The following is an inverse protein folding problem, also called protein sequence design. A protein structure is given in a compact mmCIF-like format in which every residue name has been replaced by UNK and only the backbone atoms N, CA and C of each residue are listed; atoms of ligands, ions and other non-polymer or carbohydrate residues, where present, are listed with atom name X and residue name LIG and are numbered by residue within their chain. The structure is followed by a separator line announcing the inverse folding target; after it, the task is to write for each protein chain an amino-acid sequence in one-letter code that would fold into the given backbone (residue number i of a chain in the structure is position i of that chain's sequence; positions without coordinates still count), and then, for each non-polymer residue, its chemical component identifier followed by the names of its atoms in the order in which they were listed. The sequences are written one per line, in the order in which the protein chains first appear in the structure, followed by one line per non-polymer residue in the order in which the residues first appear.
data_IF_561375340621
#
_entry.id   IF_561375340621
#
_cell.length_a   1.000
_cell.length_b   1.000
_cell.length_c   1.000
_cell.angle_alpha   90.00
_cell.angle_beta   90.00
_cell.angle_gamma   90.00
#
_symmetry.space_group_name_H-M   'P 1'
#
loop_
_entity.id
_entity.type
_entity.pdbx_description
1 polymer ?
#
# COMPACT_ATOMS: atom_id res chain seq x y z
N UNK A 1 -11.79 -6.33 12.85
CA UNK A 1 -10.76 -5.77 12.66
C UNK A 1 -10.34 -5.49 10.76
N UNK A 2 -10.32 -4.62 10.61
CA UNK A 2 -10.32 -3.88 9.24
C UNK A 2 -9.18 -4.35 8.41
N UNK A 3 -9.38 -4.33 6.90
CA UNK A 3 -8.54 -5.47 5.90
C UNK A 3 -7.89 -4.32 5.72
N UNK A 4 -6.78 -4.29 5.12
CA UNK A 4 -5.49 -3.38 4.18
C UNK A 4 -4.89 -4.33 2.78
N UNK A 5 -4.53 -3.49 1.88
CA UNK A 5 -4.14 -4.24 0.64
C UNK A 5 -2.99 -3.12 0.10
N UNK A 6 -1.53 -3.11 0.32
CA UNK A 6 -0.99 -2.56 -0.30
C UNK A 6 -0.81 -2.54 -1.37
N UNK A 7 -0.62 -1.62 -2.88
CA UNK A 7 -0.43 -2.17 -3.65
C UNK A 7 1.11 -1.07 -4.40
N UNK A 8 1.44 -1.49 -5.32
CA UNK A 8 2.80 -0.87 -6.20
C UNK A 8 1.77 0.21 -6.51
N UNK A 9 2.91 1.00 -7.52
CA UNK A 9 2.45 1.94 -7.73
C UNK A 9 1.73 1.93 -9.24
N UNK A 10 1.88 0.81 -9.78
CA UNK A 10 1.17 0.25 -10.67
C UNK A 10 -0.28 -0.02 -10.61
N UNK A 11 -0.39 -0.48 -9.11
CA UNK A 11 -2.08 -0.96 -8.99
C UNK A 11 -1.56 -2.45 -8.74
N UNK A 12 -0.72 -2.55 -8.76
CA UNK A 12 -0.50 -4.62 -8.16
C UNK A 12 -1.11 -4.50 -6.80
N UNK A 13 -1.80 -5.80 -6.44
CA UNK A 13 -1.77 -5.89 -5.22
C UNK A 13 -0.90 -6.94 -4.46
N UNK A 14 0.28 -6.11 -3.44
CA UNK A 14 1.61 -6.75 -3.30
C UNK A 14 0.87 -7.65 -1.81
N UNK A 15 0.43 -7.20 -1.29
CA UNK A 15 -0.14 -7.95 -0.10
C UNK A 15 -1.48 -7.56 0.46
N UNK A 16 -2.29 -8.46 1.10
CA UNK A 16 -3.20 -8.04 1.97
C UNK A 16 -3.38 -8.45 3.25
N UNK A 17 -3.64 -7.75 4.47
CA UNK A 17 -2.91 -7.96 5.51
C UNK A 17 -4.59 -7.14 6.85
N UNK A 18 -4.62 -7.99 7.73
CA UNK A 18 -5.34 -7.37 9.02
C UNK A 18 -4.76 -6.66 9.75
N UNK A 19 -5.13 -4.78 10.27
CA UNK A 19 -4.47 -4.48 11.51
C UNK A 19 -5.74 -3.96 12.38
N UNK A 20 -5.34 -3.61 13.63
CA UNK A 20 -6.51 -3.30 14.67
C UNK A 20 -6.57 -1.39 14.11
N UNK A 21 -5.70 -0.95 13.83
CA UNK A 21 -5.82 0.40 13.19
C UNK A 21 -4.84 0.94 12.15
N UNK A 22 -5.33 2.43 11.59
CA UNK A 22 -5.03 2.85 10.45
C UNK A 22 -3.28 3.03 10.81
N UNK A 23 -2.61 2.97 12.26
CA UNK A 23 -1.79 3.32 12.39
C UNK A 23 -0.42 2.37 12.23
N UNK A 24 -1.01 1.36 12.88
CA UNK A 24 -0.58 -0.02 12.61
C UNK A 24 -0.41 -0.39 11.34
N UNK A 25 -1.66 -0.34 10.40
CA UNK A 25 -1.53 -0.73 9.06
C UNK A 25 -0.51 0.32 8.20
N UNK A 26 -0.21 1.55 8.26
CA UNK A 26 1.14 2.15 7.72
C UNK A 26 2.39 1.98 8.13
N UNK A 27 2.35 1.55 9.08
CA UNK A 27 3.78 0.92 10.27
C UNK A 27 4.26 -0.03 9.12
N UNK A 28 3.26 -0.96 8.69
CA UNK A 28 3.28 -2.56 8.28
C UNK A 28 3.30 -2.56 6.71
N UNK A 29 2.58 -1.21 6.18
CA UNK A 29 2.52 -1.40 4.66
C UNK A 29 4.36 -0.70 4.34
N UNK A 30 4.44 0.01 5.33
CA UNK A 30 6.41 1.05 5.39
C UNK A 30 7.13 -0.40 5.43
N UNK A 31 6.85 -1.14 6.29
CA UNK A 31 7.85 -2.51 6.56
C UNK A 31 7.62 -3.37 5.13
N UNK A 32 6.34 -3.55 4.64
CA UNK A 32 6.53 -3.82 3.58
C UNK A 32 7.10 -3.96 2.58
N UNK A 33 6.77 -2.32 2.13
CA UNK A 33 7.29 -1.46 0.83
C UNK A 33 9.20 -1.48 0.51
N UNK A 34 9.66 -1.69 2.29
CA UNK A 34 10.90 -1.90 2.25
C UNK A 34 11.83 -3.12 1.24
N UNK A 35 11.01 -4.53 1.44
CA UNK A 35 11.16 -5.62 0.87
C UNK A 35 10.93 -5.56 -0.69
N UNK A 36 10.32 -4.68 -1.25
CA UNK A 36 9.81 -4.60 -3.14
C UNK A 36 10.72 -3.34 -3.56
N UNK A 37 11.86 -3.55 -3.68
CA UNK A 37 12.64 -1.96 -4.76
C UNK A 37 11.75 -1.82 -5.65
N UNK A 38 11.18 -0.42 -6.11
CA UNK A 38 10.69 0.03 -7.23
C UNK A 38 11.85 0.32 -8.50
N UNK A 39 11.22 -0.07 -9.59
CA UNK A 39 12.28 -0.32 -10.62
C UNK A 39 12.45 1.12 -10.88
N UNK A 40 13.85 1.67 -11.39
CA UNK A 40 14.25 2.95 -12.06
C UNK A 40 13.40 2.89 -13.49
N UNK A 41 12.90 3.28 -14.00
CA UNK A 41 12.48 3.97 -15.11
C UNK A 41 11.30 3.15 -15.72
N UNK A 42 10.30 3.13 -14.68
CA UNK A 42 8.95 3.50 -15.92
C UNK A 42 7.86 4.75 -15.63
N UNK A 43 6.94 5.07 -16.02
CA UNK A 43 5.94 6.44 -16.21
C UNK A 43 5.44 6.06 -14.69
N UNK A 44 5.46 5.45 -13.75
CA UNK A 44 5.26 5.21 -12.25
C UNK A 44 6.61 5.72 -11.20
N UNK A 45 7.71 6.42 -12.24
CA UNK A 45 9.16 6.67 -11.67
C UNK A 45 8.67 8.24 -11.01
N UNK A 46 7.73 9.04 -12.10
CA UNK A 46 7.72 10.15 -11.68
C UNK A 46 6.73 10.39 -10.18
N UNK A 47 6.44 9.35 -9.44
CA UNK A 47 5.64 8.78 -8.48
C UNK A 47 6.10 8.32 -7.36
N UNK A 48 6.19 7.24 -7.34
CA UNK A 48 7.24 6.04 -6.74
C UNK A 48 6.18 5.77 -5.28
N UNK A 49 5.05 5.84 -5.90
CA UNK A 49 4.00 5.58 -4.41
C UNK A 49 3.69 3.89 -4.51
N UNK A 50 3.73 3.49 -3.54
CA UNK A 50 3.19 2.53 -2.37
C UNK A 50 1.69 2.66 -1.95
N UNK A 51 0.78 2.94 -2.25
CA UNK A 51 -0.80 2.79 -2.21
C UNK A 51 -0.98 1.61 -1.12
N UNK A 52 -1.56 2.31 0.15
CA UNK A 52 -2.66 1.49 1.27
C UNK A 52 -4.24 1.92 1.00
N UNK A 53 -4.82 0.59 0.49
CA UNK A 53 -6.30 0.68 0.44
C UNK A 53 -7.06 -0.03 1.32
N UNK A 54 -8.16 0.47 2.26
CA UNK A 54 -8.77 -0.33 3.58
C UNK A 54 -9.75 -0.82 2.80
N UNK A 55 -10.15 -1.88 3.44
CA UNK A 55 -11.34 -2.48 2.80
C UNK A 55 -12.65 -2.16 4.00
N UNK A 56 -13.60 -1.07 3.75
CA UNK A 56 -14.91 -0.92 5.06
C UNK A 56 -15.75 -1.36 3.99
N UNK A 57 -16.12 -2.76 4.45
CA UNK A 57 -17.63 -3.63 4.02
C UNK A 57 -16.95 -4.10 2.79
N UNK A 58 -17.58 -3.64 1.84
CA UNK A 58 -17.70 -4.79 0.33
C UNK A 58 -16.93 -3.72 -0.80
N UNK A 59 -15.90 -3.42 -0.20
CA UNK A 59 -15.63 -1.54 -1.14
C UNK A 59 -13.82 -1.85 -0.80
N UNK A 60 -12.89 -1.37 -1.43
CA UNK A 60 -11.85 -1.31 -1.21
C UNK A 60 -11.51 0.45 -1.12
N UNK A 61 -11.12 1.01 -0.72
CA UNK A 61 -11.03 2.63 -0.56
C UNK A 61 -9.84 2.86 -0.75
N UNK A 62 -9.27 3.80 -1.46
CA UNK A 62 -8.24 4.34 -1.33
C UNK A 62 -7.68 5.31 0.60
N UNK A 63 -7.11 4.88 1.51
CA UNK A 63 -6.43 5.63 2.32
C UNK A 63 -5.40 5.85 2.39
N UNK A 64 -4.41 5.54 1.85
CA UNK A 64 -2.64 6.20 1.82
C UNK A 64 -1.65 5.75 0.39
N UNK A 65 -1.16 6.89 0.84
CA UNK A 65 -0.08 6.31 -0.41
C UNK A 65 1.01 7.37 0.10
N UNK A 66 2.43 7.25 -0.40
CA UNK A 66 3.68 6.93 -0.03
C UNK A 66 5.07 6.93 -0.87
N UNK A 67 5.81 7.75 -0.97
CA UNK A 67 7.26 7.23 -1.59
C UNK A 67 8.06 6.41 -0.79
N UNK A 68 8.42 5.39 -0.63
CA UNK A 68 9.60 4.67 0.68
C UNK A 68 11.14 6.07 0.37
#
# INVERSE_FOLDING_TARGET
MPSYRLLAGNLTVIETFDAEDDAEAITRAHGLALDFPIPECTFAARWGYFRLERQDGHLWQFFFAWVP
#
